data_IF_050848548343
#
_entry.id   IF_050848548343
#
_cell.length_a   1.000
_cell.length_b   1.000
_cell.length_c   1.000
_cell.angle_alpha   90.00
_cell.angle_beta   90.00
_cell.angle_gamma   90.00
#
_symmetry.space_group_name_H-M   'P 1'
#
loop_
_entity.id
_entity.type
_entity.pdbx_description
1 polymer ?
#
# COMPACT_ATOMS: atom_id res chain seq x y z
N UNK A 1 12.98 5.03 10.53
CA UNK A 1 13.06 3.46 9.74
C UNK A 1 13.17 2.69 11.22
N UNK A 2 14.61 2.85 11.40
CA UNK A 2 15.65 2.14 12.14
C UNK A 2 14.53 2.03 13.64
N UNK A 3 13.94 2.94 14.35
CA UNK A 3 13.32 2.61 15.48
C UNK A 3 11.75 2.46 15.43
N UNK A 4 11.27 2.69 14.15
CA UNK A 4 10.31 1.54 14.10
C UNK A 4 10.20 0.22 14.01
N UNK A 5 11.64 -0.21 13.15
CA UNK A 5 11.65 -1.68 13.31
C UNK A 5 12.28 -2.23 14.43
N UNK A 6 12.99 -1.61 15.42
CA UNK A 6 13.07 -2.14 16.72
C UNK A 6 11.83 -2.20 17.80
N UNK A 7 10.68 -1.11 17.10
CA UNK A 7 9.43 -1.26 17.94
C UNK A 7 9.12 -3.28 17.68
N UNK A 8 8.54 -3.38 18.58
CA UNK A 8 8.24 -4.69 18.67
C UNK A 8 8.60 -5.93 17.89
N UNK A 9 10.17 -6.38 18.77
CA UNK A 9 10.85 -7.32 18.20
C UNK A 9 10.99 -8.57 18.25
N UNK A 10 9.92 -8.98 18.51
CA UNK A 10 9.29 -10.57 18.48
C UNK A 10 8.59 -10.41 16.96
N UNK A 11 8.23 -9.12 16.33
CA UNK A 11 7.16 -9.75 15.32
C UNK A 11 7.98 -8.93 14.25
N UNK A 12 7.07 -10.17 13.36
CA UNK A 12 8.31 -10.07 11.48
C UNK A 12 7.88 -8.59 11.00
N UNK A 13 8.88 -8.04 10.26
CA UNK A 13 8.23 -6.49 9.30
C UNK A 13 8.77 -6.77 8.15
N UNK A 14 7.64 -6.24 7.37
CA UNK A 14 7.87 -6.33 5.84
C UNK A 14 7.81 -4.76 5.53
N UNK A 15 9.16 -4.50 4.90
CA UNK A 15 9.75 -3.16 4.51
C UNK A 15 9.81 -2.90 3.09
N UNK A 16 8.87 -1.82 2.48
CA UNK A 16 9.00 -2.19 1.32
C UNK A 16 9.55 -0.69 0.65
N UNK A 17 11.15 -0.48 0.08
CA UNK A 17 11.91 0.41 -0.75
C UNK A 17 11.69 0.17 -1.87
N UNK A 18 12.22 1.39 -2.41
CA UNK A 18 12.33 1.75 -3.92
C UNK A 18 13.53 1.36 -4.48
N UNK A 19 13.81 0.80 -5.29
CA UNK A 19 14.93 -0.34 -6.07
C UNK A 19 16.22 0.45 -5.84
N UNK A 20 15.64 1.38 -7.11
CA UNK A 20 17.11 2.21 -7.50
C UNK A 20 17.82 3.48 -6.80
N UNK A 21 17.17 3.99 -5.63
CA UNK A 21 17.54 5.33 -5.33
C UNK A 21 17.98 4.49 -3.93
N UNK A 22 16.90 4.09 -3.17
CA UNK A 22 16.81 3.68 -1.75
C UNK A 22 17.43 2.31 -0.98
N UNK A 23 17.33 1.14 -1.78
CA UNK A 23 17.67 -0.02 -1.56
C UNK A 23 19.59 -0.52 -1.19
N UNK A 24 20.14 0.27 -1.92
CA UNK A 24 21.47 -0.02 -0.71
C UNK A 24 21.85 0.48 0.16
N UNK A 25 21.20 1.97 -0.13
CA UNK A 25 21.41 2.54 1.31
C UNK A 25 20.82 2.35 2.46
N UNK A 26 19.22 1.62 2.69
CA UNK A 26 18.57 1.37 3.41
C UNK A 26 19.06 -0.27 4.05
N UNK A 27 19.68 -1.26 3.07
CA UNK A 27 20.67 -2.40 3.32
C UNK A 27 21.79 -1.87 4.34
N UNK A 28 22.75 -0.82 3.79
CA UNK A 28 23.47 -0.45 4.52
C UNK A 28 23.44 -0.05 6.43
N UNK A 29 22.31 1.18 6.24
CA UNK A 29 21.79 1.51 7.38
C UNK A 29 21.46 -0.01 8.70
N UNK A 30 20.61 -0.77 8.02
CA UNK A 30 20.33 -1.84 8.57
C UNK A 30 21.36 -2.93 9.10
N UNK A 31 22.03 -2.74 8.18
CA UNK A 31 23.53 -3.57 8.69
C UNK A 31 24.32 -3.13 9.85
N UNK A 32 24.79 -1.68 9.47
CA UNK A 32 25.19 -0.98 10.38
C UNK A 32 24.37 -0.62 12.02
N UNK A 33 23.19 -0.89 12.18
CA UNK A 33 22.60 -0.48 13.54
C UNK A 33 22.23 -2.47 13.72
N UNK A 34 22.87 -3.62 13.27
CA UNK A 34 22.95 -4.68 13.30
C UNK A 34 21.71 -5.51 13.35
N UNK A 35 20.77 -5.16 12.27
CA UNK A 35 19.74 -5.65 12.57
C UNK A 35 19.14 -6.60 11.26
N UNK A 36 19.19 -8.17 11.71
CA UNK A 36 19.26 -8.88 10.42
C UNK A 36 18.28 -9.02 9.63
N UNK A 37 17.83 -8.94 7.92
CA UNK A 37 17.22 -8.67 7.51
C UNK A 37 17.53 -9.46 5.88
N UNK A 38 16.34 -10.14 5.79
CA UNK A 38 16.29 -11.39 4.36
C UNK A 38 15.96 -9.90 3.32
N UNK A 39 16.54 -10.34 1.93
CA UNK A 39 16.40 -9.31 0.89
C UNK A 39 15.84 -9.86 -0.23
N UNK A 40 14.78 -9.29 -0.57
CA UNK A 40 13.37 -9.62 -1.58
C UNK A 40 13.86 -8.87 -2.82
N UNK A 41 14.25 -9.12 -3.95
CA UNK A 41 14.19 -7.76 -5.23
C UNK A 41 14.20 -8.83 -6.18
N UNK A 42 14.11 -7.75 -7.62
CA UNK A 42 14.23 -8.16 -8.73
C UNK A 42 15.35 -8.98 -9.34
N UNK A 43 16.09 -8.61 -8.55
CA UNK A 43 17.60 -9.96 -9.38
C UNK A 43 17.31 -11.26 -8.56
N UNK A 44 16.52 -11.24 -8.02
CA UNK A 44 16.14 -13.12 -6.89
C UNK A 44 15.68 -13.82 -8.38
N UNK A 45 15.70 -14.55 -8.66
CA UNK A 45 15.26 -15.85 -9.23
C UNK A 45 14.33 -16.89 -8.18
N UNK A 46 12.70 -17.20 -8.82
CA UNK A 46 12.03 -18.01 -7.91
C UNK A 46 12.43 -18.49 -6.88
N UNK A 47 13.80 -19.89 -6.95
CA UNK A 47 13.56 -20.24 -5.39
C UNK A 47 14.61 -19.29 -4.79
N UNK A 48 15.33 -18.10 -5.26
CA UNK A 48 16.58 -17.26 -4.31
C UNK A 48 15.04 -16.70 -3.55
N UNK A 49 13.84 -16.14 -4.42
CA UNK A 49 12.66 -15.85 -4.00
C UNK A 49 11.96 -16.66 -2.66
N UNK A 50 12.11 -17.65 -2.85
CA UNK A 50 11.52 -18.64 -1.93
C UNK A 50 12.68 -18.89 -0.89
N UNK A 51 13.62 -18.51 -0.72
CA UNK A 51 14.67 -19.02 0.29
C UNK A 51 14.41 -17.28 0.97
N UNK A 52 14.66 -16.46 0.63
CA UNK A 52 14.58 -15.46 1.08
C UNK A 52 12.82 -15.11 2.07
N UNK A 53 12.28 -15.64 1.36
CA UNK A 53 11.08 -15.90 2.50
C UNK A 53 11.25 -16.82 3.47
N UNK A 54 11.55 -17.85 3.32
CA UNK A 54 11.92 -19.06 4.72
C UNK A 54 12.90 -18.14 5.62
N UNK A 55 13.98 -17.58 4.86
CA UNK A 55 14.89 -17.31 5.89
C UNK A 55 14.04 -16.02 6.66
N UNK A 56 13.07 -14.99 6.04
CA UNK A 56 12.34 -14.13 6.60
C UNK A 56 11.40 -14.86 7.61
N UNK A 57 10.75 -15.96 7.59
CA UNK A 57 9.81 -16.74 8.18
C UNK A 57 10.37 -17.16 9.82
N UNK A 58 11.70 -17.89 9.46
CA UNK A 58 12.40 -18.56 10.42
C UNK A 58 13.91 -17.99 10.98
N UNK A 59 14.17 -17.16 10.36
CA UNK A 59 15.36 -16.50 11.06
C UNK A 59 15.37 -14.86 11.06
N UNK A 60 15.24 -14.33 10.06
CA UNK A 60 15.58 -12.74 9.76
C UNK A 60 13.71 -12.31 10.07
N UNK A 61 13.92 -10.92 11.27
CA UNK A 61 12.81 -10.17 12.38
C UNK A 61 12.67 -9.53 10.80
N UNK A 62 13.36 -9.25 9.47
CA UNK A 62 13.07 -8.08 8.42
C UNK A 62 12.74 -8.80 7.09
N UNK A 63 11.98 -8.64 6.29
CA UNK A 63 11.96 -8.70 4.86
C UNK A 63 11.73 -7.39 4.28
N UNK A 64 13.45 -6.91 3.54
CA UNK A 64 13.69 -5.78 2.67
C UNK A 64 13.16 -6.22 1.34
N UNK A 65 12.16 -5.58 1.03
CA UNK A 65 11.62 -5.67 -0.28
C UNK A 65 11.76 -4.32 -1.30
N UNK A 66 11.79 -4.81 -2.41
CA UNK A 66 11.83 -3.52 -3.40
C UNK A 66 10.72 -3.87 -3.99
N UNK A 67 10.26 -3.20 -5.18
CA UNK A 67 8.76 -2.65 -6.16
C UNK A 67 8.92 -3.85 -7.25
N UNK A 68 10.25 -4.28 -7.60
CA UNK A 68 10.43 -5.01 -8.64
C UNK A 68 10.18 -6.86 -8.30
N UNK A 69 10.12 -6.75 -6.85
CA UNK A 69 10.15 -8.35 -6.45
C UNK A 69 8.85 -8.89 -7.03
N UNK A 70 8.27 -7.90 -7.57
CA UNK A 70 6.40 -8.16 -8.03
C UNK A 70 6.06 -9.63 -8.62
N UNK A 71 5.75 -10.77 -7.39
CA UNK A 71 5.05 -12.37 -7.34
C UNK A 71 4.41 -12.25 -6.07
N UNK A 72 3.16 -12.48 -6.07
CA UNK A 72 2.04 -12.88 -5.12
C UNK A 72 2.22 -13.60 -4.25
N UNK A 73 3.57 -13.81 -3.53
CA UNK A 73 3.93 -14.51 -1.97
C UNK A 73 3.01 -14.42 -1.06
N UNK A 74 2.53 -15.35 -0.48
CA UNK A 74 1.73 -15.01 0.80
C UNK A 74 2.30 -15.04 2.03
N UNK A 75 2.54 -14.08 2.50
CA UNK A 75 3.29 -13.23 3.86
C UNK A 75 2.46 -13.24 5.41
N UNK A 76 1.37 -13.89 5.50
CA UNK A 76 0.20 -13.68 6.35
C UNK A 76 0.89 -14.19 7.89
N UNK A 77 1.95 -15.02 7.91
CA UNK A 77 3.11 -14.85 9.02
C UNK A 77 3.73 -13.85 9.77
N UNK A 78 3.22 -12.46 8.78
CA UNK A 78 4.11 -11.39 9.31
C UNK A 78 2.42 -10.25 9.59
N UNK A 79 2.28 -9.55 9.81
CA UNK A 79 1.15 -7.84 10.17
C UNK A 79 1.70 -6.95 10.15
N UNK A 80 2.82 -6.68 9.85
CA UNK A 80 3.51 -5.08 9.93
C UNK A 80 4.48 -4.74 8.57
N UNK A 81 3.25 -3.91 8.11
CA UNK A 81 3.89 -3.22 6.70
C UNK A 81 4.62 -2.06 6.83
N UNK A 82 5.89 -1.81 6.51
CA UNK A 82 6.36 -0.59 6.54
C UNK A 82 6.45 -0.21 4.94
N UNK A 83 6.19 0.88 4.35
CA UNK A 83 5.75 1.18 3.16
C UNK A 83 7.26 2.57 3.52
N UNK A 84 8.24 2.52 3.23
CA UNK A 84 9.53 3.65 3.46
C UNK A 84 8.93 4.25 2.31
N UNK A 85 8.78 3.86 1.50
CA UNK A 85 8.37 5.14 0.53
C UNK A 85 7.38 4.46 -0.02
N UNK A 86 6.02 4.91 -0.02
CA UNK A 86 4.68 4.88 -0.24
C UNK A 86 4.68 5.00 -1.83
N UNK A 87 3.94 4.26 -2.28
CA UNK A 87 4.18 4.79 -4.12
C UNK A 87 2.55 5.39 -4.14
N UNK A 88 2.24 6.46 -4.81
CA UNK A 88 1.29 7.48 -5.09
C UNK A 88 -0.08 6.89 -5.81
N UNK A 89 0.37 5.66 -6.39
CA UNK A 89 -0.74 4.53 -6.92
C UNK A 89 -1.59 3.64 -5.66
N UNK A 90 -2.88 4.17 -5.36
CA UNK A 90 -3.47 3.37 -4.33
C UNK A 90 -3.60 1.30 -4.41
N UNK A 91 -3.67 1.53 -5.86
CA UNK A 91 -4.18 0.05 -6.03
C UNK A 91 -2.17 -0.50 -5.54
N UNK A 92 -1.25 0.30 -5.72
CA UNK A 92 0.33 -0.64 -5.38
C UNK A 92 0.36 -0.36 -4.27
N UNK A 93 -0.57 0.03 -3.47
CA UNK A 93 -0.39 0.09 -1.72
C UNK A 93 -1.58 -0.97 -1.20
N UNK A 94 -2.42 -0.92 -1.74
CA UNK A 94 -3.90 -2.00 -1.75
C UNK A 94 -3.03 -3.47 -1.89
N UNK A 95 -1.94 -3.52 -3.08
CA UNK A 95 -1.76 -4.80 -3.29
C UNK A 95 -0.27 -5.57 -2.40
N UNK A 96 0.44 -4.64 -1.93
CA UNK A 96 0.94 -4.76 -0.50
C UNK A 96 0.36 -5.08 0.76
N UNK A 97 -0.67 -4.29 1.27
CA UNK A 97 -1.46 -4.65 2.16
C UNK A 97 -2.40 -5.84 2.12
N UNK A 98 -2.30 -6.72 0.49
CA UNK A 98 -3.38 -8.07 0.76
C UNK A 98 -1.43 -9.12 0.40
N UNK A 99 -0.98 -8.33 0.85
CA UNK A 99 0.10 -10.02 0.84
C UNK A 99 0.09 -10.16 2.29
N UNK A 100 0.07 -9.38 3.43
CA UNK A 100 -0.06 -9.95 4.89
C UNK A 100 -1.35 -9.77 5.42
N UNK A 101 -2.36 -9.11 4.88
CA UNK A 101 -3.51 -9.12 5.27
C UNK A 101 -5.24 -9.84 4.20
N UNK A 102 -4.86 -11.00 4.58
CA UNK A 102 -5.96 -11.85 3.56
C UNK A 102 -6.68 -13.03 4.69
N UNK A 103 -8.11 -13.31 4.11
CA UNK A 103 -8.70 -14.76 4.87
C UNK A 103 -7.42 -15.29 5.65
N UNK A 104 -8.05 -15.53 6.84
CA UNK A 104 -7.19 -16.42 7.75
C UNK A 104 -5.97 -15.69 8.47
N UNK A 105 -5.80 -13.89 8.09
CA UNK A 105 -5.06 -13.03 9.08
C UNK A 105 -5.65 -13.29 10.22
N UNK A 106 -5.62 -13.53 11.75
CA UNK A 106 -5.92 -13.51 12.85
C UNK A 106 -5.61 -12.33 13.71
N UNK A 107 -3.92 -12.08 13.30
CA UNK A 107 -3.57 -11.06 14.05
C UNK A 107 -3.90 -9.27 13.37
N UNK A 108 -3.99 -8.70 14.08
CA UNK A 108 -4.26 -7.23 13.39
C UNK A 108 -3.00 -6.64 12.86
N UNK A 109 -3.61 -6.02 11.51
CA UNK A 109 -2.38 -5.40 11.01
C UNK A 109 -2.01 -4.00 11.00
N UNK A 110 -0.51 -4.18 10.84
CA UNK A 110 -0.33 -2.78 11.15
C UNK A 110 0.14 -2.05 9.79
N UNK A 111 -0.26 -0.96 9.40
CA UNK A 111 0.42 -0.74 8.05
C UNK A 111 1.20 0.93 8.14
N UNK A 112 1.88 1.26 8.08
CA UNK A 112 3.34 2.21 8.24
C UNK A 112 3.38 3.08 7.06
N UNK A 113 3.35 4.47 6.86
CA UNK A 113 3.46 4.65 5.42
C UNK A 113 4.62 6.03 5.71
N UNK A 114 5.31 5.90 5.69
CA UNK A 114 6.77 6.98 5.56
C UNK A 114 6.81 8.02 4.24
N UNK A 115 6.48 9.37 4.65
CA UNK A 115 6.10 9.88 3.88
C UNK A 115 7.20 11.17 4.18
N UNK A 116 7.59 11.86 3.66
CA UNK A 116 8.32 13.65 3.48
C UNK A 116 7.50 14.18 3.42
N UNK A 117 7.96 15.59 3.81
CA UNK A 117 6.73 16.71 4.00
C UNK A 117 7.05 17.49 3.20
N UNK A 118 6.21 18.37 2.40
CA UNK A 118 6.33 18.96 1.31
C UNK A 118 6.28 18.02 -0.30
N UNK A 119 6.07 16.97 -0.06
CA UNK A 119 6.35 16.34 -1.26
C UNK A 119 4.61 15.58 -1.70
N UNK A 120 4.89 15.50 -3.03
CA UNK A 120 3.64 15.07 -4.21
C UNK A 120 2.86 14.31 -3.40
N UNK A 121 3.99 12.99 -2.74
CA UNK A 121 3.59 11.82 -2.12
C UNK A 121 2.65 11.96 -1.05
N UNK A 122 3.06 13.53 -0.16
CA UNK A 122 2.10 13.62 0.96
C UNK A 122 0.72 14.02 0.39
N UNK A 123 0.68 15.08 -0.42
CA UNK A 123 -0.28 15.29 -0.91
C UNK A 123 -1.12 14.73 -1.99
N UNK A 124 -0.69 13.42 -2.21
CA UNK A 124 -1.79 12.19 -2.77
C UNK A 124 -2.34 11.31 -1.54
N UNK A 125 -1.28 11.20 -0.96
CA UNK A 125 -2.02 10.07 0.18
C UNK A 125 -2.78 10.95 1.40
N UNK A 126 -2.82 11.95 1.75
CA UNK A 126 -3.77 13.09 2.45
C UNK A 126 -5.15 13.02 1.90
N UNK A 127 -4.86 13.33 0.41
CA UNK A 127 -6.46 13.20 -0.59
C UNK A 127 -6.98 11.71 -0.46
N UNK A 128 -6.32 10.73 -0.91
CA UNK A 128 -6.64 9.45 -0.44
C UNK A 128 -7.76 8.76 1.12
N UNK A 129 -6.64 9.38 1.68
CA UNK A 129 -7.04 9.09 3.29
C UNK A 129 -8.59 10.22 3.39
N UNK A 130 -8.92 11.22 2.63
CA UNK A 130 -10.15 12.26 3.11
C UNK A 130 -10.79 12.17 2.69
N UNK A 131 -10.56 11.68 1.14
CA UNK A 131 -11.65 11.70 0.14
C UNK A 131 -12.23 10.24 -0.18
N UNK A 132 -11.46 9.17 0.20
CA UNK A 132 -11.58 7.77 0.16
C UNK A 132 -11.58 6.97 1.19
N UNK A 133 -10.67 7.53 2.56
CA UNK A 133 -10.33 6.60 3.71
C UNK A 133 -9.99 5.27 3.38
N UNK A 134 -9.01 5.43 2.30
CA UNK A 134 -8.58 4.20 1.77
C UNK A 134 -8.38 3.19 2.74
N UNK A 135 -7.41 3.45 3.65
CA UNK A 135 -7.16 2.36 4.43
C UNK A 135 -8.27 1.73 5.59
N UNK A 136 -9.14 1.84 5.01
CA UNK A 136 -10.46 1.76 5.95
C UNK A 136 -11.82 0.45 4.67
N UNK A 137 -10.57 0.65 3.47
CA UNK A 137 -11.69 -0.21 2.74
C UNK A 137 -11.53 -1.61 2.80
N UNK A 138 -12.68 -2.66 1.96
CA UNK A 138 -12.16 -3.98 2.02
C UNK A 138 -11.16 -4.07 0.68
N UNK A 139 -10.53 -5.21 0.71
CA UNK A 139 -9.89 -5.12 -0.59
C UNK A 139 -10.44 -5.86 -1.98
N UNK A 140 -10.19 -4.88 -3.12
CA UNK A 140 -11.16 -4.86 -4.44
C UNK A 140 -11.65 -3.68 -4.74
N UNK A 141 -12.38 -2.65 -3.46
CA UNK A 141 -13.11 -1.70 -3.00
C UNK A 141 -12.22 -0.50 -3.58
N UNK A 142 -10.83 -0.02 -3.49
CA UNK A 142 -9.86 0.58 -4.32
C UNK A 142 -10.10 0.77 -5.75
N UNK A 143 -10.03 -0.92 -6.37
CA UNK A 143 -9.97 -1.06 -7.57
C UNK A 143 -11.97 -0.24 -7.96
N UNK A 144 -12.81 -0.67 -7.66
CA UNK A 144 -13.95 -0.46 -8.10
C UNK A 144 -14.30 1.21 -7.66
N UNK A 145 -13.78 2.06 -6.88
CA UNK A 145 -13.92 3.74 -6.73
C UNK A 145 -13.06 3.99 -8.07
N UNK A 146 -12.13 3.63 -8.25
CA UNK A 146 -10.92 4.21 -9.06
C UNK A 146 -11.69 3.66 -10.55
N UNK A 147 -12.48 2.91 -10.61
CA UNK A 147 -13.09 2.12 -12.11
C UNK A 147 -14.19 3.07 -12.32
N UNK A 148 -14.87 3.67 -11.32
CA UNK A 148 -15.79 4.39 -11.26
C UNK A 148 -15.36 5.86 -11.29
N UNK A 149 -14.03 7.03 -11.25
CA UNK A 149 -13.56 7.63 -11.23
C UNK A 149 -13.36 8.69 -12.63
N UNK A 150 -13.19 7.64 -13.73
CA UNK A 150 -12.61 7.42 -15.07
C UNK A 150 -12.68 6.12 -16.13
N UNK A 151 -13.19 6.29 -17.03
CA UNK A 151 -13.40 4.76 -17.82
C UNK A 151 -11.80 4.70 -18.83
N UNK A 152 -11.14 5.37 -18.99
CA UNK A 152 -9.93 5.51 -19.70
C UNK A 152 -8.72 5.87 -19.35
N UNK A 153 -8.95 5.89 -18.20
CA UNK A 153 -7.17 6.59 -17.67
C UNK A 153 -6.95 5.89 -16.19
N UNK A 154 -5.68 5.90 -15.67
CA UNK A 154 -4.98 5.93 -14.45
C UNK A 154 -4.87 6.60 -13.80
N UNK A 155 -4.96 6.42 -12.51
CA UNK A 155 -5.14 7.36 -11.62
C UNK A 155 -3.70 8.22 -11.48
N UNK A 156 -2.82 7.26 -11.94
CA UNK A 156 -1.08 8.12 -11.15
C UNK A 156 -1.27 9.64 -12.77
N UNK A 157 -2.01 8.92 -13.65
CA UNK A 157 -1.91 10.03 -14.64
C UNK A 157 -2.78 11.35 -14.54
N UNK A 158 -3.86 10.93 -13.80
CA UNK A 158 -4.54 12.32 -13.05
C UNK A 158 -3.94 13.07 -12.23
N UNK A 159 -3.18 12.38 -11.08
CA UNK A 159 -2.24 12.84 -10.26
C UNK A 159 -0.83 13.98 -11.08
N UNK A 160 -0.51 13.52 -12.10
CA UNK A 160 0.46 13.97 -12.97
C UNK A 160 -0.06 15.18 -13.53
N UNK A 161 -1.00 15.34 -14.02
CA UNK A 161 -1.81 15.80 -14.81
C UNK A 161 -1.60 17.35 -13.88
N UNK A 162 -2.57 16.76 -12.90
CA UNK A 162 -3.23 17.92 -11.43
C UNK A 162 -1.90 18.66 -10.93
N UNK A 163 -0.56 18.04 -10.99
CA UNK A 163 0.94 18.34 -10.45
C UNK A 163 1.61 19.19 -11.61
N UNK A 164 1.33 19.09 -12.69
CA UNK A 164 2.10 19.58 -13.81
C UNK A 164 1.33 21.24 -13.69
N UNK A 165 0.23 21.42 -13.11
CA UNK A 165 -0.26 22.84 -13.52
C UNK A 165 0.74 23.67 -13.13
N UNK A 166 0.88 24.82 -13.85
CA UNK A 166 1.94 25.94 -13.71
C UNK A 166 2.13 26.74 -12.52
N UNK A 167 1.05 27.33 -12.02
CA UNK A 167 0.15 27.94 -10.66
C UNK A 167 0.19 26.95 -9.54
N UNK A 168 1.09 27.32 -8.37
CA UNK A 168 0.10 26.83 -7.16
C UNK A 168 -1.24 26.99 -6.88
N UNK A 169 -2.04 27.89 -7.10
CA UNK A 169 -3.33 28.01 -7.27
C UNK A 169 -3.83 26.87 -8.02
N UNK A 170 -3.07 26.92 -9.26
CA UNK A 170 -4.35 26.14 -10.38
C UNK A 170 -4.20 24.73 -9.83
N UNK A 171 -2.94 24.49 -9.27
CA UNK A 171 -2.33 23.13 -8.88
C UNK A 171 -3.26 22.53 -7.67
N UNK A 172 -3.89 23.50 -6.57
CA UNK A 172 -4.37 23.60 -5.50
C UNK A 172 -5.61 23.18 -5.99
N UNK A 173 -5.99 23.88 -6.69
CA UNK A 173 -7.52 23.60 -8.00
C UNK A 173 -7.83 22.55 -8.24
N UNK A 174 -6.75 21.64 -9.20
CA UNK A 174 -6.66 20.70 -9.82
C UNK A 174 -6.63 19.30 -9.14
N UNK A 175 -6.09 19.36 -7.62
CA UNK A 175 -6.14 18.13 -6.67
C UNK A 175 -7.17 18.38 -5.65
N UNK A 176 -8.18 19.40 -5.80
CA UNK A 176 -9.34 19.89 -5.25
C UNK A 176 -10.37 18.72 -5.81
N UNK A 177 -10.49 19.32 -7.14
CA UNK A 177 -11.46 18.57 -8.38
C UNK A 177 -10.83 17.13 -8.10
N UNK A 178 -9.65 16.69 -8.46
CA UNK A 178 -9.43 15.17 -8.84
C UNK A 178 -10.34 14.58 -6.73
N UNK A 179 -10.00 15.24 -5.90
CA UNK A 179 -10.68 15.03 -4.86
C UNK A 179 -12.01 14.76 -4.46
N UNK A 180 -12.74 16.23 -5.04
CA UNK A 180 -14.20 15.78 -5.56
C UNK A 180 -15.08 14.81 -6.18
N UNK A 181 -13.89 14.36 -6.84
CA UNK A 181 -14.14 13.15 -8.19
C UNK A 181 -14.04 11.94 -7.03
N UNK A 182 -13.02 11.38 -6.73
CA UNK A 182 -12.51 10.55 -5.71
C UNK A 182 -14.11 10.21 -4.61
N UNK A 183 -14.45 11.46 -3.92
CA UNK A 183 -15.49 11.61 -2.95
C UNK A 183 -16.67 11.19 -3.58
N UNK A 184 -17.00 11.28 -5.14
CA UNK A 184 -18.54 11.10 -5.23
C UNK A 184 -18.53 9.72 -5.75
N UNK A 185 -16.90 9.22 -7.01
CA UNK A 185 -17.29 7.48 -6.77
C UNK A 185 -17.12 6.57 -5.68
N UNK A 186 -16.89 7.35 -3.95
CA UNK A 186 -16.84 6.36 -3.55
C UNK A 186 -17.99 6.36 -2.73
N UNK A 187 -18.86 7.57 -2.72
CA UNK A 187 -19.94 7.67 -2.17
C UNK A 187 -21.02 6.73 -2.74
N UNK A 188 -20.87 6.48 -4.32
CA UNK A 188 -21.92 5.87 -5.44
C UNK A 188 -21.05 4.58 -5.14
N UNK A 189 -19.93 4.08 -5.12
CA UNK A 189 -19.44 2.87 -4.25
C UNK A 189 -20.34 2.48 -2.87
N UNK A 190 -20.33 3.07 -1.71
CA UNK A 190 -20.32 2.65 -0.91
C UNK A 190 -22.63 2.59 -0.79
N UNK A 191 -23.04 3.76 -1.67
CA UNK A 191 -23.92 3.64 -2.08
C UNK A 191 -25.23 2.45 -2.32
N UNK A 192 -24.19 2.18 -4.00
CA UNK A 192 -24.88 0.64 -4.76
C UNK A 192 -24.13 -0.42 -3.55
N UNK A 193 -23.30 -0.59 -2.56
CA UNK A 193 -23.08 -1.51 -2.06
C UNK A 193 -24.10 -1.99 -0.41
N UNK A 194 -24.77 -1.23 -0.11
CA UNK A 194 -25.44 -0.71 0.64
C UNK A 194 -26.88 -0.77 0.24
N UNK A 195 -27.08 -0.71 -0.94
CA UNK A 195 -28.09 -1.30 -1.32
C UNK A 195 -28.10 -2.70 -2.57
N UNK A 196 -27.30 -3.57 -2.60
CA UNK A 196 -27.26 -4.42 -2.54
C UNK A 196 -27.47 -5.19 -1.68
N UNK A 197 -26.47 -5.01 -0.45
CA UNK A 197 -26.78 -5.55 0.59
C UNK A 197 -28.55 -5.97 1.12
N UNK A 198 -29.23 -4.64 1.01
CA UNK A 198 -29.97 -4.59 1.49
C UNK A 198 -31.39 -5.53 0.40
N UNK A 199 -30.64 -5.33 -0.70
CA UNK A 199 -31.55 -6.18 -1.40
C UNK A 199 -31.32 -8.17 -1.83
N UNK A 200 -30.34 -8.42 -1.19
CA UNK A 200 -29.58 -9.78 -1.44
C UNK A 200 -29.27 -10.39 -0.19
N UNK A 201 -29.34 -9.44 0.89
CA UNK A 201 -28.46 -9.72 2.65
C UNK A 201 -28.95 -11.05 3.33
N UNK A 202 -30.48 -10.93 3.16
CA UNK A 202 -31.02 -11.57 3.83
C UNK A 202 -31.78 -12.97 3.04
N UNK A 203 -31.41 -13.23 1.68
CA UNK A 203 -31.37 -14.24 1.13
C UNK A 203 -30.21 -15.14 1.34
N UNK A 204 -29.36 -15.02 1.77
CA UNK A 204 -27.93 -15.85 2.47
C UNK A 204 -28.16 -16.25 3.57
N UNK A 205 -28.85 -16.05 4.90
CA UNK A 205 -28.93 -16.62 5.68
C UNK A 205 -29.81 -17.28 5.94
N UNK A 206 -30.77 -17.87 5.52
CA UNK A 206 -31.84 -18.75 4.75
C UNK A 206 -31.23 -20.01 4.25
N UNK A 207 -29.80 -20.94 4.34
CA UNK A 207 -29.77 -22.42 3.68
C UNK A 207 -28.79 -22.80 5.02
#
# INVERSE_FOLDING_TARGET
LIDLVRSNPQEKKLVFVHARRRGPASRARLAEAGLPFSRFDGSLSGPEKDAAIAEFRDRAPILLCTQSGGEGRNIQFCNTLINFDVPWNPMAIEQRIGRIDRIGQEREVFVFNLVTRGTLEEQVLALLEEKISMFELVVGEVGAILGALEEEREFPDLVLEAWLETTEAARAQAFEALGARLDDASRQHRGAKALDEKLFGADFEAA
#
